data_IF_570831986952
#
_entry.id   IF_570831986952
#
_cell.length_a   1.000
_cell.length_b   1.000
_cell.length_c   1.000
_cell.angle_alpha   90.00
_cell.angle_beta   90.00
_cell.angle_gamma   90.00
#
_symmetry.space_group_name_H-M   'P 1'
#
loop_
_entity.id
_entity.type
_entity.pdbx_description
1 polymer ?
#
# COMPACT_ATOMS: atom_id res chain seq x y z
N UNK A 1 -15.18 10.62 13.75
CA UNK A 1 -14.01 10.29 13.29
C UNK A 1 -14.36 9.51 12.19
N UNK A 2 -14.76 9.53 10.79
CA UNK A 2 -14.73 8.67 9.87
C UNK A 2 -13.57 7.63 9.70
N UNK A 3 -12.98 6.65 9.89
CA UNK A 3 -11.94 5.77 10.01
C UNK A 3 -12.23 4.90 8.96
N UNK A 4 -11.27 5.35 7.83
CA UNK A 4 -11.49 5.12 6.51
C UNK A 4 -10.30 3.83 6.58
N UNK A 5 -10.57 2.83 6.64
CA UNK A 5 -10.34 1.29 6.38
C UNK A 5 -9.03 1.12 4.95
N UNK A 6 -9.55 1.87 4.32
CA UNK A 6 -9.15 1.42 2.95
C UNK A 6 -7.77 2.24 2.95
N UNK A 7 -7.25 3.36 3.30
CA UNK A 7 -5.97 3.36 3.44
C UNK A 7 -5.16 2.49 3.80
N UNK A 8 -5.34 1.79 4.44
CA UNK A 8 -4.41 0.55 5.64
C UNK A 8 -4.63 -0.71 4.02
N UNK A 9 -5.65 -0.32 3.78
CA UNK A 9 -5.87 -1.56 2.23
C UNK A 9 -5.24 -1.31 1.46
N UNK A 10 -4.33 -0.01 0.95
CA UNK A 10 -3.67 0.16 -0.14
C UNK A 10 -1.72 -0.45 0.39
N UNK A 11 -1.63 -0.28 1.55
CA UNK A 11 -0.81 -0.53 1.99
C UNK A 11 -0.58 -2.41 2.45
N UNK A 12 -1.54 -2.81 3.22
CA UNK A 12 -1.76 -4.21 3.04
C UNK A 12 -1.55 -5.09 2.16
N UNK A 13 -2.30 -4.74 1.00
CA UNK A 13 -2.45 -5.47 -0.28
C UNK A 13 -1.31 -6.27 -0.61
N UNK A 14 -0.16 -4.97 -1.01
CA UNK A 14 1.52 -5.81 -1.46
C UNK A 14 1.89 -6.97 -1.06
N UNK A 15 2.02 -6.30 0.66
CA UNK A 15 2.38 -7.31 1.55
C UNK A 15 1.58 -8.48 1.72
N UNK A 16 0.15 -8.35 1.74
CA UNK A 16 0.13 -9.85 1.40
C UNK A 16 0.17 -10.29 0.15
N UNK A 17 0.29 -9.87 -0.81
CA UNK A 17 0.82 -10.81 -1.83
C UNK A 17 2.15 -11.53 -1.97
N UNK A 18 3.11 -10.44 -1.17
CA UNK A 18 4.75 -10.63 -0.64
C UNK A 18 4.46 -12.34 -0.29
N UNK A 19 3.58 -12.38 0.64
CA UNK A 19 3.80 -13.28 1.71
C UNK A 19 3.31 -14.65 1.02
N UNK A 20 1.97 -14.34 0.38
CA UNK A 20 1.09 -15.26 -0.24
C UNK A 20 2.30 -15.76 -1.00
N UNK A 21 3.29 -14.95 -2.30
CA UNK A 21 4.11 -15.98 -3.22
C UNK A 21 5.33 -16.26 -2.69
N UNK A 22 5.70 -15.84 -1.15
CA UNK A 22 6.77 -16.47 -0.23
C UNK A 22 6.53 -17.70 0.40
N UNK A 23 4.92 -18.01 0.21
CA UNK A 23 4.59 -19.50 1.22
C UNK A 23 4.10 -20.48 0.22
N UNK A 24 3.22 -19.74 -0.47
CA UNK A 24 2.50 -20.63 -1.57
C UNK A 24 3.35 -20.90 -3.43
N UNK A 25 3.95 -19.77 -3.32
CA UNK A 25 5.35 -19.85 -4.80
C UNK A 25 5.89 -21.09 -5.47
N UNK A 26 6.77 -21.15 -3.93
CA UNK A 26 7.28 -22.60 -3.71
C UNK A 26 6.54 -23.51 -4.21
N UNK A 27 5.65 -23.70 -3.53
CA UNK A 27 4.58 -24.65 -3.40
C UNK A 27 4.17 -25.23 -4.74
N UNK A 28 3.38 -23.92 -5.25
CA UNK A 28 2.58 -24.19 -6.43
C UNK A 28 3.39 -24.28 -7.68
N UNK A 29 4.44 -24.09 -7.49
CA UNK A 29 6.08 -23.77 -8.91
C UNK A 29 5.15 -23.26 -9.86
N UNK A 30 4.21 -22.53 -9.88
CA UNK A 30 3.10 -22.19 -11.41
C UNK A 30 3.58 -20.89 -11.23
N UNK A 31 4.32 -19.94 -12.34
CA UNK A 31 5.11 -18.68 -12.98
C UNK A 31 3.57 -17.41 -13.26
N UNK A 32 2.40 -18.54 -14.07
CA UNK A 32 1.26 -17.75 -14.09
C UNK A 32 0.31 -17.63 -12.37
N UNK A 33 0.55 -18.70 -11.26
CA UNK A 33 0.27 -18.23 -10.04
C UNK A 33 0.98 -16.97 -9.63
N UNK A 34 2.25 -17.24 -9.47
CA UNK A 34 2.48 -16.07 -8.56
C UNK A 34 2.91 -14.86 -9.32
N UNK A 35 2.75 -14.52 -10.74
CA UNK A 35 2.85 -13.47 -11.36
C UNK A 35 1.27 -12.66 -11.47
N UNK A 36 0.10 -13.86 -11.28
CA UNK A 36 -1.17 -13.25 -10.85
C UNK A 36 -1.31 -12.48 -9.46
N UNK A 37 -0.66 -13.43 -8.77
CA UNK A 37 -0.91 -12.74 -7.06
C UNK A 37 -0.41 -11.66 -7.12
N UNK A 38 0.78 -10.92 -7.71
CA UNK A 38 1.83 -10.14 -7.32
C UNK A 38 1.00 -8.91 -8.04
N UNK A 39 0.72 -9.33 -9.56
CA UNK A 39 -0.38 -8.18 -10.13
C UNK A 39 -1.62 -7.87 -9.48
N UNK A 40 -2.33 -8.83 -9.40
CA UNK A 40 -3.28 -8.70 -8.70
C UNK A 40 -3.46 -7.72 -7.08
N UNK A 41 -2.50 -7.71 -6.29
CA UNK A 41 -2.44 -6.93 -4.96
C UNK A 41 -1.76 -5.72 -5.05
N UNK A 42 -1.07 -5.88 -6.27
CA UNK A 42 -0.65 -4.25 -6.69
C UNK A 42 -2.10 -3.63 -7.49
N UNK A 43 -2.75 -4.27 -8.25
CA UNK A 43 -3.30 -3.75 -9.03
C UNK A 43 -4.63 -3.41 -7.97
N UNK A 44 -5.43 -3.92 -6.60
CA UNK A 44 -6.15 -3.35 -5.84
C UNK A 44 -5.65 -2.18 -5.24
N UNK A 45 -4.24 -2.66 -5.05
CA UNK A 45 -3.91 -1.04 -4.02
C UNK A 45 -3.62 -0.16 -4.98
N UNK A 46 -3.64 -0.12 -6.44
CA UNK A 46 -3.69 0.88 -7.48
C UNK A 46 -5.09 1.33 -7.62
N UNK A 47 -6.12 0.56 -7.97
CA UNK A 47 -7.59 1.04 -7.84
C UNK A 47 -7.88 1.71 -6.42
N UNK A 48 -7.63 1.57 -5.00
CA UNK A 48 -7.90 1.87 -3.92
C UNK A 48 -7.40 3.30 -3.69
N UNK A 49 -5.93 3.43 -4.22
CA UNK A 49 -5.54 4.39 -4.12
C UNK A 49 -5.77 5.75 -5.16
N UNK A 50 -6.68 5.84 -6.91
CA UNK A 50 -7.41 6.29 -7.39
C UNK A 50 -8.72 6.20 -6.67
N UNK A 51 -9.39 5.44 -5.97
CA UNK A 51 -10.86 6.17 -5.60
C UNK A 51 -10.60 6.79 -4.14
N UNK A 52 -9.32 6.92 -3.36
CA UNK A 52 -9.17 7.63 -2.29
C UNK A 52 -8.85 9.24 -2.87
N UNK A 53 -7.72 8.96 -3.79
CA UNK A 53 -7.10 10.38 -4.35
C UNK A 53 -8.30 11.07 -5.38
N UNK A 54 -8.96 10.59 -5.35
CA UNK A 54 -10.41 11.32 -6.64
C UNK A 54 -11.66 11.35 -5.43
N UNK A 55 -11.86 10.39 -4.29
CA UNK A 55 -12.99 10.66 -3.86
C UNK A 55 -14.08 10.04 -4.20
N UNK A 56 -13.77 8.99 -5.07
CA UNK A 56 -15.03 8.02 -5.52
C UNK A 56 -15.35 6.98 -4.64
N UNK A 57 -16.54 6.99 -4.10
CA UNK A 57 -16.88 6.26 -3.58
C UNK A 57 -16.64 6.12 -1.94
N UNK A 58 -15.88 7.44 -1.69
CA UNK A 58 -16.09 7.69 -0.02
C UNK A 58 -16.69 9.08 0.07
N UNK A 59 -17.11 9.56 1.45
CA UNK A 59 -17.98 10.62 2.28
C UNK A 59 -17.20 11.89 1.56
N UNK A 60 -16.15 11.53 1.67
CA UNK A 60 -15.07 12.55 2.05
C UNK A 60 -14.37 13.26 0.60
N UNK A 61 -14.32 14.21 0.19
CA UNK A 61 -13.35 14.81 -0.90
C UNK A 61 -12.42 14.48 -0.84
N UNK A 62 -11.52 13.63 -2.11
CA UNK A 62 -10.78 13.08 -2.52
C UNK A 62 -9.35 13.61 -1.67
N UNK A 63 -8.24 13.19 -1.50
CA UNK A 63 -6.71 13.36 -1.17
C UNK A 63 -6.56 14.65 -1.86
N UNK A 64 -6.06 14.93 -3.15
CA UNK A 64 -6.07 15.60 -4.31
C UNK A 64 -6.58 16.92 -3.97
N UNK A 65 -8.37 16.60 -3.49
CA UNK A 65 -8.84 17.92 -3.63
C UNK A 65 -9.88 18.86 -2.18
N UNK A 66 -8.57 17.84 -1.15
CA UNK A 66 -8.94 18.31 0.41
C UNK A 66 -7.94 18.98 1.09
N UNK A 67 -8.86 20.32 1.72
CA UNK A 67 -8.04 20.98 2.53
C UNK A 67 -7.28 20.35 4.01
N UNK A 68 -7.46 19.10 4.05
CA UNK A 68 -7.41 18.56 5.40
C UNK A 68 -6.66 16.96 4.59
N UNK A 69 -5.41 16.47 5.13
CA UNK A 69 -4.91 14.53 5.49
C UNK A 69 -6.34 13.79 5.58
N UNK A 70 -6.39 12.79 5.02
CA UNK A 70 -7.02 11.91 4.92
C UNK A 70 -6.68 11.13 5.95
N UNK A 71 -6.74 10.74 6.90
CA UNK A 71 -6.04 10.07 8.35
C UNK A 71 -6.44 8.98 8.64
N UNK A 72 -5.85 7.90 8.64
CA UNK A 72 -6.21 6.53 8.87
C UNK A 72 -5.58 5.91 10.22
N UNK A 73 -5.88 6.10 11.81
CA UNK A 73 -5.65 5.77 12.87
C UNK A 73 -5.39 3.95 12.45
N UNK A 74 -3.95 4.22 13.39
CA UNK A 74 -3.81 2.10 13.25
C UNK A 74 -3.29 2.12 14.33
N UNK A 75 -2.79 2.42 15.36
CA UNK A 75 -2.78 2.00 16.86
C UNK A 75 -1.81 3.08 17.57
N UNK A 76 -2.06 3.48 18.98
CA UNK A 76 -1.25 4.07 20.19
C UNK A 76 0.11 3.94 20.20
N UNK A 77 1.30 4.17 19.61
CA UNK A 77 2.69 3.42 19.85
C UNK A 77 3.18 4.33 21.47
N UNK A 78 3.17 4.90 21.89
CA UNK A 78 3.45 5.79 23.43
C UNK A 78 2.39 6.75 23.71
N UNK A 79 2.47 5.88 25.30
CA UNK A 79 1.31 6.49 25.99
C UNK A 79 2.19 6.83 27.03
N UNK A 80 2.46 8.57 27.44
CA UNK A 80 2.91 8.71 28.69
C UNK A 80 2.07 9.91 29.31
N UNK A 81 1.67 9.90 30.37
CA UNK A 81 1.55 10.86 31.27
C UNK A 81 0.33 11.83 30.28
N UNK A 82 0.62 12.95 30.17
CA UNK A 82 -0.11 14.12 29.10
C UNK A 82 0.67 13.64 27.61
N UNK A 83 1.15 12.82 27.12
CA UNK A 83 2.42 12.65 25.81
C UNK A 83 1.45 11.54 25.34
N UNK A 84 0.84 11.68 23.88
CA UNK A 84 0.57 10.36 23.23
C UNK A 84 1.16 10.86 21.95
N UNK A 85 1.80 9.54 21.58
CA UNK A 85 2.22 9.64 19.97
C UNK A 85 1.51 8.13 19.02
N UNK A 86 0.92 8.88 18.66
CA UNK A 86 0.08 7.54 17.44
C UNK A 86 0.47 7.47 16.45
N UNK A 87 0.82 6.66 15.44
CA UNK A 87 1.12 5.98 14.75
C UNK A 87 -0.03 5.68 13.45
N UNK A 88 -0.32 6.70 12.79
CA UNK A 88 -1.53 6.56 12.03
C UNK A 88 -0.89 6.56 10.25
N UNK A 89 -1.91 6.53 9.27
CA UNK A 89 -1.41 7.02 7.96
C UNK A 89 -2.21 7.65 7.80
N UNK A 90 -1.50 9.04 7.04
CA UNK A 90 -2.35 9.83 6.35
C UNK A 90 -1.59 9.91 4.33
N UNK A 91 -2.51 10.76 4.20
CA UNK A 91 -2.75 10.63 3.10
C UNK A 91 -3.26 12.69 3.03
N UNK A 92 -2.52 13.47 2.40
CA UNK A 92 -2.54 14.48 1.89
C UNK A 92 -2.58 14.44 0.28
N UNK A 93 -2.10 15.76 0.26
CA UNK A 93 -2.32 16.46 -1.39
C UNK A 93 -0.74 15.50 -2.11
N UNK A 94 -0.03 15.49 -1.30
CA UNK A 94 1.65 14.96 -1.82
C UNK A 94 1.94 13.80 -1.68
N UNK A 95 1.52 13.19 -0.83
CA UNK A 95 1.01 12.01 -0.04
C UNK A 95 0.06 11.01 -1.66
N UNK A 96 -0.78 11.53 -1.62
CA UNK A 96 -2.18 11.06 -2.92
C UNK A 96 -1.11 11.15 -4.25
N UNK A 97 -0.69 12.12 -4.24
CA UNK A 97 0.43 12.27 -5.45
C UNK A 97 1.29 11.39 -6.11
N UNK A 98 1.88 10.80 -4.47
CA UNK A 98 2.96 9.93 -4.61
C UNK A 98 2.63 8.87 -4.55
N UNK A 99 1.50 8.14 -3.81
CA UNK A 99 1.07 7.11 -3.52
C UNK A 99 0.21 6.73 -5.17
N UNK A 100 -0.38 7.24 -5.88
CA UNK A 100 -0.50 7.14 -6.94
C UNK A 100 0.49 6.53 -8.22
N UNK A 101 1.30 7.77 -8.18
CA UNK A 101 2.75 7.39 -8.82
C UNK A 101 3.53 5.61 -9.09
N UNK A 102 3.41 5.79 -7.56
CA UNK A 102 3.79 4.19 -6.81
C UNK A 102 3.39 3.72 -7.29
N UNK A 103 1.96 3.34 -7.06
CA UNK A 103 1.32 2.19 -7.14
C UNK A 103 0.94 1.92 -8.53
N UNK A 104 0.98 2.47 -9.37
CA UNK A 104 0.69 2.96 -11.14
C UNK A 104 1.86 2.40 -11.46
N UNK A 105 3.00 3.44 -11.27
CA UNK A 105 3.99 2.51 -11.99
C UNK A 105 4.54 0.83 -11.55
N UNK A 106 4.31 0.80 -10.60
CA UNK A 106 4.63 -0.43 -9.96
C UNK A 106 3.76 -1.23 -10.49
N UNK A 107 2.41 -1.23 -10.97
CA UNK A 107 1.93 -2.06 -11.13
C UNK A 107 1.98 -2.77 -12.48
N UNK A 108 2.64 -1.41 -13.72
CA UNK A 108 3.50 -1.27 -14.73
C UNK A 108 4.65 -2.51 -14.66
N UNK A 109 5.53 -2.15 -14.14
CA UNK A 109 6.63 -2.76 -13.45
C UNK A 109 6.08 -4.14 -13.23
N UNK A 110 5.36 -4.38 -12.47
CA UNK A 110 4.92 -5.76 -12.32
C UNK A 110 4.17 -6.69 -13.70
N UNK A 111 3.69 -6.21 -14.01
CA UNK A 111 2.87 -6.71 -15.80
C UNK A 111 3.95 -6.68 -16.43
N UNK A 112 5.15 -5.74 -16.46
CA UNK A 112 6.12 -6.35 -17.59
C UNK A 112 6.94 -7.35 -17.05
N UNK A 113 7.11 -7.65 -15.74
CA UNK A 113 8.22 -8.08 -15.38
C UNK A 113 8.25 -9.81 -15.55
N UNK A 114 6.36 -10.09 -15.35
CA UNK A 114 5.91 -11.39 -15.82
C UNK A 114 6.12 -11.93 -16.72
N UNK A 115 6.42 -11.16 -17.95
CA UNK A 115 7.08 -11.50 -19.60
C UNK A 115 8.63 -11.98 -19.06
N UNK A 116 9.20 -10.80 -18.47
CA UNK A 116 10.35 -10.63 -18.58
C UNK A 116 11.17 -11.70 -17.74
N UNK A 117 10.81 -12.05 -16.61
CA UNK A 117 11.16 -13.25 -16.07
C UNK A 117 10.84 -14.65 -15.80
N UNK A 118 10.13 -14.62 -16.88
CA UNK A 118 9.43 -15.78 -17.57
C UNK A 118 10.30 -17.02 -18.02
N UNK A 119 10.10 -18.37 -17.71
CA UNK A 119 11.36 -19.50 -17.30
C UNK A 119 12.22 -19.43 -16.42
N UNK A 120 12.30 -18.37 -15.61
CA UNK A 120 13.33 -18.41 -14.53
C UNK A 120 12.87 -18.80 -13.15
N UNK A 121 13.90 -19.64 -12.40
CA UNK A 121 13.34 -20.65 -11.57
C UNK A 121 13.24 -20.09 -9.99
N UNK A 122 13.64 -18.20 -9.93
CA UNK A 122 13.51 -17.12 -9.32
C UNK A 122 12.16 -16.92 -9.12
N UNK A 123 11.42 -17.01 -9.85
CA UNK A 123 10.31 -16.43 -10.52
C UNK A 123 9.26 -15.50 -9.30
N UNK A 124 8.57 -16.36 -8.77
CA UNK A 124 8.36 -16.62 -7.29
C UNK A 124 8.73 -15.55 -6.36
N UNK A 125 10.43 -15.67 -5.87
CA UNK A 125 11.33 -14.98 -4.89
C UNK A 125 10.95 -13.35 -5.27
N UNK A 126 11.13 -13.36 -6.69
CA UNK A 126 11.24 -12.01 -7.28
C UNK A 126 10.12 -11.24 -7.07
N UNK A 127 9.04 -11.73 -7.29
CA UNK A 127 7.09 -11.22 -6.90
C UNK A 127 7.30 -10.96 -5.73
N UNK A 128 7.65 -11.82 -4.96
CA UNK A 128 7.70 -11.43 -3.42
C UNK A 128 8.68 -10.28 -2.74
N UNK A 129 9.74 -10.29 -3.28
CA UNK A 129 10.57 -9.27 -3.12
C UNK A 129 9.98 -7.83 -3.37
N UNK A 130 9.72 -7.95 -5.29
CA UNK A 130 8.76 -6.92 -5.52
C UNK A 130 7.60 -6.25 -5.04
N UNK A 131 6.76 -7.00 -4.30
CA UNK A 131 5.77 -6.83 -3.52
C UNK A 131 6.40 -6.43 -2.24
N UNK A 132 7.36 -6.27 -1.74
CA UNK A 132 7.69 -6.23 -0.50
C UNK A 132 8.03 -5.01 -0.64
N UNK A 133 9.10 -4.39 -1.80
CA UNK A 133 9.16 -3.21 -1.92
C UNK A 133 8.28 -2.45 -2.25
N UNK A 134 7.03 -2.66 -2.92
CA UNK A 134 5.74 -2.17 -2.81
C UNK A 134 4.92 -1.28 -1.47
N UNK A 135 5.22 -2.35 -0.52
CA UNK A 135 4.87 -2.22 0.84
C UNK A 135 5.72 -1.45 1.70
N UNK A 136 6.87 -1.58 1.13
CA UNK A 136 7.61 -0.52 2.08
C UNK A 136 7.81 0.58 1.28
N UNK A 137 7.81 1.18 0.26
CA UNK A 137 7.32 2.49 -0.60
C UNK A 137 6.18 2.84 0.06
N UNK A 138 5.11 2.53 -0.08
CA UNK A 138 3.81 2.98 0.30
C UNK A 138 3.94 3.38 1.80
N UNK A 139 4.40 2.36 2.44
CA UNK A 139 4.66 2.97 3.90
C UNK A 139 5.24 4.35 4.12
N UNK A 140 5.89 4.37 3.46
CA UNK A 140 7.01 5.51 3.43
C UNK A 140 6.16 6.64 2.82
N UNK A 141 5.52 6.60 2.19
CA UNK A 141 5.03 7.71 1.41
C UNK A 141 3.83 8.17 2.68
N UNK A 142 3.37 7.34 2.93
CA UNK A 142 1.65 7.08 3.95
C UNK A 142 2.07 6.89 5.35
N UNK A 143 3.03 6.89 6.01
CA UNK A 143 3.91 6.69 6.99
C UNK A 143 3.28 8.40 8.03
N UNK A 144 2.75 8.43 8.72
CA UNK A 144 2.05 9.80 9.48
C UNK A 144 2.52 9.82 11.43
N UNK A 145 3.52 10.41 11.49
CA UNK A 145 3.36 10.30 12.83
C UNK A 145 3.42 11.29 13.86
N UNK A 146 2.23 11.71 13.98
CA UNK A 146 1.81 12.79 14.69
C UNK A 146 1.81 12.64 16.38
N UNK A 147 2.35 13.69 16.65
CA UNK A 147 2.57 13.53 18.16
C UNK A 147 1.53 14.98 18.99
N UNK A 148 0.53 14.33 19.47
CA UNK A 148 -0.53 15.18 20.40
C UNK A 148 0.15 15.12 21.45
N UNK A 149 0.75 16.37 22.03
CA UNK A 149 1.24 17.00 23.44
C UNK A 149 -0.47 17.56 23.59
N UNK A 150 -0.64 16.87 25.06
CA UNK A 150 -1.77 17.97 25.63
C UNK A 150 -1.22 19.07 26.53
N UNK A 151 -1.43 20.28 25.40
CA UNK A 151 -1.30 21.22 26.68
C UNK A 151 -2.11 21.46 27.42
#
# INVERSE_FOLDING_TARGET
MTENNFLSLIIFAPLAGAVINWLLGKRMNSELFSGAVACTAVGISTVVAFMIALGIGTPHPGALFADRPVLDHIWTWIQVGGFRVDFGLGMDRLSGIYALFITFVGLLIHIFATGYMHGDKGFYRFFAYLNLFMFAMLTLAGADASAHGVA
#
